data_IF_503688296008
#
_entry.id   IF_503688296008
#
_cell.length_a   1.000
_cell.length_b   1.000
_cell.length_c   1.000
_cell.angle_alpha   90.00
_cell.angle_beta   90.00
_cell.angle_gamma   90.00
#
_symmetry.space_group_name_H-M   'P 1'
#
loop_
_entity.id
_entity.type
_entity.pdbx_description
1 polymer ?
#
# COMPACT_ATOMS: atom_id res chain seq x y z
N UNK A 1 -2.21 40.23 -2.30
CA UNK A 1 -2.96 39.69 -1.27
C UNK A 1 -1.95 39.09 -0.66
N UNK A 2 -1.90 39.36 0.79
CA UNK A 2 -1.36 39.24 1.76
C UNK A 2 -0.51 37.75 1.66
N UNK A 3 0.82 37.22 1.38
CA UNK A 3 1.11 35.72 1.66
C UNK A 3 0.48 34.66 2.47
N UNK A 4 1.10 35.23 3.86
CA UNK A 4 0.25 34.68 4.87
C UNK A 4 -0.96 34.33 5.18
N UNK A 5 -1.82 35.66 4.40
CA UNK A 5 -3.26 35.00 4.17
C UNK A 5 -3.68 34.24 3.70
N UNK A 6 -3.12 34.11 2.36
CA UNK A 6 -3.13 32.68 1.66
C UNK A 6 -2.33 31.60 2.30
N UNK A 7 -1.62 31.50 2.57
CA UNK A 7 -1.09 30.36 3.53
C UNK A 7 -1.74 29.83 4.60
N UNK A 8 -2.73 30.71 5.26
CA UNK A 8 -3.36 30.36 6.05
C UNK A 8 -4.78 29.31 5.75
N UNK A 9 -5.01 30.63 4.90
CA UNK A 9 -6.21 29.55 3.85
C UNK A 9 -5.85 28.25 3.19
N UNK A 10 -5.13 28.10 2.70
CA UNK A 10 -4.65 26.84 1.90
C UNK A 10 -4.50 25.66 3.36
N UNK A 11 -3.84 26.24 4.18
CA UNK A 11 -3.83 24.86 5.65
C UNK A 11 -5.26 24.69 6.40
N UNK A 12 -5.89 25.91 6.44
CA UNK A 12 -7.22 25.60 7.06
C UNK A 12 -8.12 24.90 6.21
N UNK A 13 -8.32 24.99 5.00
CA UNK A 13 -8.95 24.57 3.86
C UNK A 13 -8.29 22.64 3.74
N UNK A 14 -6.70 22.12 4.07
CA UNK A 14 -6.17 20.84 3.53
C UNK A 14 -6.91 20.43 5.18
N UNK A 15 -6.91 21.30 6.40
CA UNK A 15 -7.29 20.42 7.69
C UNK A 15 -9.09 20.02 7.70
N UNK A 16 -9.73 21.04 7.16
CA UNK A 16 -11.20 20.68 6.43
C UNK A 16 -11.77 19.94 5.80
N UNK A 17 -11.00 19.58 4.66
CA UNK A 17 -10.93 18.24 3.76
C UNK A 17 -10.64 16.94 4.06
N UNK A 18 -9.74 17.27 5.16
CA UNK A 18 -9.24 15.85 5.64
C UNK A 18 -9.97 15.64 6.88
N UNK A 19 -10.42 16.19 7.36
CA UNK A 19 -11.42 16.25 8.49
C UNK A 19 -13.03 15.98 7.81
N UNK A 20 -13.53 16.35 7.28
CA UNK A 20 -14.74 15.77 6.45
C UNK A 20 -14.45 14.41 5.62
N UNK A 21 -13.23 13.90 5.37
CA UNK A 21 -12.96 12.80 4.43
C UNK A 21 -12.86 11.90 5.71
N UNK A 22 -12.28 12.25 6.84
CA UNK A 22 -12.22 10.96 8.23
C UNK A 22 -13.51 10.72 8.50
N UNK A 23 -14.48 12.19 8.41
CA UNK A 23 -16.15 11.46 9.06
C UNK A 23 -16.84 10.53 7.94
N UNK A 24 -16.38 11.12 6.79
CA UNK A 24 -17.32 10.30 5.76
C UNK A 24 -16.86 8.92 5.85
N UNK A 25 -15.45 8.45 5.85
CA UNK A 25 -15.05 7.35 5.79
C UNK A 25 -15.32 6.46 6.69
N UNK A 26 -15.14 7.00 8.50
CA UNK A 26 -15.70 6.16 9.37
C UNK A 26 -17.49 6.12 9.20
N UNK A 27 -17.98 7.26 8.88
CA UNK A 27 -19.55 6.64 8.76
C UNK A 27 -19.71 5.93 7.58
N UNK A 28 -19.17 5.34 6.61
CA UNK A 28 -19.33 4.62 5.27
C UNK A 28 -18.97 3.07 5.38
N UNK A 29 -18.26 3.20 6.60
CA UNK A 29 -17.12 1.39 6.65
C UNK A 29 -16.70 1.74 7.87
N UNK A 30 -17.19 1.72 9.27
CA UNK A 30 -16.12 2.36 10.47
C UNK A 30 -15.52 0.91 10.69
N UNK A 31 -15.99 -0.42 10.44
CA UNK A 31 -14.84 -1.51 10.47
C UNK A 31 -13.91 -1.92 9.40
N UNK A 32 -13.82 -1.47 8.44
CA UNK A 32 -12.92 -2.07 7.20
C UNK A 32 -11.19 -1.05 7.80
N UNK A 33 -10.51 -1.98 7.80
CA UNK A 33 -8.78 -1.79 8.09
C UNK A 33 -8.40 -0.75 7.27
N UNK A 34 -8.27 -1.08 6.03
CA UNK A 34 -8.00 0.22 5.23
C UNK A 34 -8.90 1.52 5.34
N UNK A 35 -10.13 1.61 5.67
CA UNK A 35 -10.65 3.38 6.38
C UNK A 35 -9.91 3.30 7.38
N UNK A 36 -9.56 2.77 8.54
CA UNK A 36 -8.89 3.15 9.81
C UNK A 36 -7.78 3.69 9.18
N UNK A 37 -6.85 2.79 8.41
CA UNK A 37 -5.49 3.52 8.24
C UNK A 37 -5.75 4.68 7.81
N UNK A 38 -6.75 5.07 6.53
CA UNK A 38 -6.56 6.13 6.24
C UNK A 38 -7.06 7.25 6.90
N UNK A 39 -8.02 6.93 7.90
CA UNK A 39 -8.39 8.42 8.79
C UNK A 39 -7.48 8.68 9.70
N UNK A 40 -6.62 7.38 10.10
CA UNK A 40 -5.26 7.50 10.82
C UNK A 40 -4.33 8.56 9.97
N UNK A 41 -3.83 7.96 8.78
CA UNK A 41 -3.44 9.19 7.80
C UNK A 41 -3.33 10.51 7.73
N UNK A 42 -4.75 10.80 7.54
CA UNK A 42 -5.44 12.03 7.55
C UNK A 42 -5.35 12.90 9.16
N UNK A 43 -5.36 11.77 10.07
CA UNK A 43 -4.97 12.68 11.53
C UNK A 43 -3.80 13.17 11.50
N UNK A 44 -2.61 12.05 10.99
CA UNK A 44 -1.35 12.23 10.63
C UNK A 44 -0.64 13.90 10.66
N UNK A 45 -1.30 13.71 8.91
CA UNK A 45 -1.24 14.96 8.19
C UNK A 45 -1.88 16.02 8.66
N UNK A 46 -2.87 16.39 9.71
CA UNK A 46 -3.43 17.59 10.27
C UNK A 46 -2.51 17.71 11.42
N UNK A 47 -1.85 16.88 12.24
CA UNK A 47 -0.95 17.11 13.01
C UNK A 47 0.24 17.46 12.56
N UNK A 48 0.45 17.29 11.48
CA UNK A 48 1.92 17.34 10.56
C UNK A 48 1.49 19.24 10.19
N UNK A 49 0.44 19.59 9.73
CA UNK A 49 -0.08 21.13 9.28
C UNK A 49 0.26 21.75 10.41
N UNK A 50 -0.58 21.79 11.42
CA UNK A 50 -0.24 22.31 13.06
C UNK A 50 0.69 22.29 13.83
N UNK A 51 1.74 21.48 13.50
CA UNK A 51 3.01 21.34 14.05
C UNK A 51 4.11 22.22 13.18
N UNK A 52 3.71 22.14 11.95
CA UNK A 52 4.88 22.94 11.18
C UNK A 52 4.78 24.40 11.48
N UNK A 53 3.45 24.93 11.73
CA UNK A 53 3.11 26.21 12.37
C UNK A 53 3.25 26.82 13.36
N UNK A 54 3.82 25.78 14.23
CA UNK A 54 4.16 26.10 15.54
C UNK A 54 6.10 26.09 15.71
N UNK A 55 6.68 25.31 14.59
CA UNK A 55 7.87 25.43 14.38
C UNK A 55 8.39 26.86 13.98
N UNK A 56 7.19 27.53 13.25
CA UNK A 56 7.00 28.63 12.24
C UNK A 56 7.03 29.71 13.09
N UNK A 57 6.68 29.44 14.10
CA UNK A 57 6.33 30.65 15.32
C UNK A 57 6.88 31.88 15.52
N UNK A 58 7.88 31.72 15.68
CA UNK A 58 8.77 33.36 15.42
C UNK A 58 9.06 34.28 14.09
N UNK A 59 8.62 33.33 13.01
CA UNK A 59 8.82 33.81 11.78
C UNK A 59 7.47 34.56 10.97
N UNK A 60 6.22 33.49 11.72
CA UNK A 60 5.15 33.86 10.85
C UNK A 60 4.74 35.11 12.26
N UNK A 61 4.13 36.29 11.65
CA UNK A 61 2.77 37.38 12.27
C UNK A 61 2.10 36.38 13.38
N UNK A 62 2.36 37.30 14.30
CA UNK A 62 1.82 36.82 15.26
C UNK A 62 0.22 35.76 15.16
N UNK A 63 -0.97 36.60 14.39
CA UNK A 63 -2.04 36.68 14.22
C UNK A 63 -2.57 35.24 13.46
N UNK A 64 -1.02 34.50 13.07
CA UNK A 64 -0.81 33.40 12.38
C UNK A 64 -0.02 32.19 12.90
N UNK A 65 0.18 32.59 14.02
CA UNK A 65 1.65 32.01 14.75
C UNK A 65 0.34 30.95 15.62
N UNK A 66 0.44 29.68 16.34
CA UNK A 66 -0.18 28.39 16.69
C UNK A 66 1.18 28.07 17.73
N UNK A 67 1.33 28.67 18.67
CA UNK A 67 1.75 28.34 19.66
C UNK A 67 1.08 26.78 20.86
N UNK A 68 1.77 25.52 20.71
CA UNK A 68 1.06 24.55 21.06
C UNK A 68 1.41 23.98 22.61
N UNK A 69 2.50 24.55 22.78
CA UNK A 69 2.96 24.48 24.39
C UNK A 69 3.59 23.21 24.15
N UNK A 70 2.80 22.52 25.42
CA UNK A 70 3.29 20.99 25.41
C UNK A 70 2.78 20.05 24.51
N UNK A 71 1.65 20.24 23.50
CA UNK A 71 1.14 19.57 23.03
C UNK A 71 1.84 19.03 21.18
N UNK A 72 2.94 19.91 21.43
CA UNK A 72 4.09 19.80 20.23
C UNK A 72 4.61 18.66 19.88
N UNK A 73 4.55 17.75 21.11
CA UNK A 73 5.31 16.66 20.88
C UNK A 73 4.54 14.94 20.41
N UNK A 74 3.12 15.27 21.51
CA UNK A 74 2.14 14.04 20.79
C UNK A 74 2.22 14.74 19.39
N UNK A 75 1.59 16.09 18.63
CA UNK A 75 1.58 16.20 17.30
C UNK A 75 2.66 15.98 16.77
N UNK A 76 3.87 16.03 17.10
CA UNK A 76 4.93 15.47 16.32
C UNK A 76 4.98 14.06 16.03
N UNK A 77 5.31 13.51 17.07
CA UNK A 77 5.17 11.66 17.11
C UNK A 77 3.91 11.30 16.10
N UNK A 78 2.83 12.56 15.80
CA UNK A 78 1.50 11.80 15.15
C UNK A 78 2.16 11.91 13.80
N UNK A 79 2.89 13.11 13.22
CA UNK A 79 3.35 13.40 12.00
C UNK A 79 4.07 12.63 11.73
N UNK A 80 4.71 11.98 12.93
CA UNK A 80 6.60 11.02 12.51
C UNK A 80 5.80 9.28 12.14
N UNK A 81 4.33 8.89 12.24
CA UNK A 81 3.90 7.92 11.98
C UNK A 81 3.58 8.03 10.63
N UNK A 82 3.39 9.40 9.89
CA UNK A 82 2.46 8.95 8.56
C UNK A 82 3.52 8.19 7.62
N UNK A 83 4.39 7.78 7.32
CA UNK A 83 5.54 6.88 6.69
C UNK A 83 5.21 6.12 7.04
N UNK A 84 4.93 5.34 8.35
CA UNK A 84 4.73 3.62 8.67
C UNK A 84 3.35 3.41 8.55
N UNK A 85 2.41 4.81 8.59
CA UNK A 85 0.97 4.25 8.52
C UNK A 85 0.59 4.17 6.52
N UNK A 86 1.81 4.90 5.67
CA UNK A 86 1.62 4.94 4.30
C UNK A 86 2.15 3.64 3.67
N UNK A 87 2.88 3.03 4.54
CA UNK A 87 3.92 1.79 4.12
C UNK A 87 2.53 0.30 4.88
N UNK A 88 2.04 0.51 5.70
CA UNK A 88 0.68 0.27 6.23
C UNK A 88 -0.59 -0.16 4.98
N UNK A 89 -0.56 0.96 4.42
CA UNK A 89 -1.58 0.94 3.58
C UNK A 89 -1.73 0.65 2.48
N UNK A 90 -0.43 0.73 1.71
CA UNK A 90 0.24 0.20 0.65
C UNK A 90 -0.07 -1.37 0.98
N UNK A 91 0.69 -1.80 1.99
CA UNK A 91 0.73 -3.38 1.78
C UNK A 91 -1.06 -3.91 2.49
N UNK A 92 -1.87 -3.16 3.08
CA UNK A 92 -2.83 -3.67 3.67
C UNK A 92 -3.72 -3.68 1.89
N UNK A 93 -3.45 -2.91 1.07
CA UNK A 93 -4.48 -2.62 -0.10
C UNK A 93 -3.90 -3.53 -1.06
N UNK A 94 -2.89 -3.27 -1.06
CA UNK A 94 -2.24 -4.51 -2.45
C UNK A 94 -1.19 -5.43 -2.22
N UNK A 95 -1.09 -6.03 -0.92
CA UNK A 95 -0.61 -7.46 -0.09
C UNK A 95 -1.45 -8.03 -0.08
N UNK A 96 -1.96 -9.46 -1.07
CA UNK A 96 -2.85 -9.93 -0.38
C UNK A 96 -2.60 -11.16 0.38
N UNK A 97 -2.82 -11.75 1.02
CA UNK A 97 -2.35 -12.39 1.84
C UNK A 97 -0.79 -12.63 1.83
N UNK A 98 -0.33 -11.53 2.55
CA UNK A 98 1.29 -11.61 2.63
C UNK A 98 1.53 -11.05 3.91
N UNK A 99 2.18 -11.57 4.72
CA UNK A 99 2.39 -10.76 6.39
C UNK A 99 3.67 -9.98 6.42
N UNK A 100 3.27 -8.78 6.93
CA UNK A 100 4.01 -7.31 6.56
C UNK A 100 5.40 -7.55 7.24
N UNK A 101 6.97 -8.24 6.33
CA UNK A 101 8.07 -8.08 6.65
C UNK A 101 8.50 -8.11 8.26
N UNK A 102 8.89 -8.76 9.19
CA UNK A 102 9.07 -8.12 9.98
C UNK A 102 10.36 -6.71 10.92
N UNK A 103 11.55 -7.15 9.51
CA UNK A 103 12.43 -5.81 9.50
C UNK A 103 11.72 -4.54 9.52
N UNK A 104 11.19 -4.64 8.41
CA UNK A 104 10.13 -3.16 7.98
C UNK A 104 9.62 -2.17 9.66
N UNK A 105 9.33 -3.18 10.24
CA UNK A 105 8.49 -2.61 11.53
C UNK A 105 9.74 -2.42 12.40
N UNK A 106 10.82 -3.02 12.35
CA UNK A 106 11.61 -2.77 13.01
C UNK A 106 12.46 -0.98 12.39
N UNK A 107 12.46 -1.31 11.30
CA UNK A 107 12.99 0.64 11.01
C UNK A 107 11.99 0.94 11.08
N UNK A 108 10.98 0.90 11.44
CA UNK A 108 9.40 2.16 11.86
C UNK A 108 9.84 2.69 12.98
N UNK A 109 10.37 1.57 14.08
CA UNK A 109 10.81 1.75 15.62
C UNK A 109 11.55 2.41 15.99
N UNK A 110 12.89 2.16 14.94
CA UNK A 110 14.12 2.98 15.14
C UNK A 110 13.93 4.45 14.94
N UNK A 111 12.61 4.65 13.25
CA UNK A 111 12.68 6.07 13.01
C UNK A 111 12.20 6.80 13.66
N UNK A 112 10.79 6.12 14.16
CA UNK A 112 10.08 6.79 15.40
C UNK A 112 11.21 7.30 16.95
N UNK A 113 12.00 6.04 17.16
CA UNK A 113 12.82 6.49 18.35
C UNK A 113 13.97 7.79 18.60
N UNK A 114 14.38 7.90 16.77
CA UNK A 114 15.30 9.19 16.81
C UNK A 114 15.04 10.28 15.91
N UNK A 115 13.52 10.48 15.55
CA UNK A 115 13.07 11.91 15.76
C UNK A 115 12.43 13.02 16.75
N UNK A 116 12.03 11.90 17.96
CA UNK A 116 11.74 12.84 18.56
C UNK A 116 12.25 12.29 20.35
N UNK A 117 12.33 11.44 20.88
CA UNK A 117 12.39 10.49 21.97
C UNK A 117 13.79 11.01 22.17
N UNK A 118 14.75 10.45 21.18
CA UNK A 118 16.33 10.85 21.28
C UNK A 118 16.90 11.83 21.27
N UNK A 119 15.85 13.10 20.26
CA UNK A 119 16.64 14.34 20.21
C UNK A 119 16.13 14.70 20.99
N UNK A 120 14.91 14.85 21.63
CA UNK A 120 14.62 15.40 23.25
C UNK A 120 15.57 15.14 24.16
N UNK A 121 16.15 13.66 24.53
CA UNK A 121 16.89 12.94 25.42
C UNK A 121 18.33 13.94 25.46
N UNK A 122 19.00 14.28 23.99
CA UNK A 122 20.20 14.98 23.51
C UNK A 122 20.50 16.14 24.48
N UNK A 123 21.54 16.36 25.05
CA UNK A 123 22.04 17.41 25.97
C UNK A 123 22.20 18.65 24.97
N UNK A 124 21.68 19.97 25.16
CA UNK A 124 21.46 21.02 24.50
C UNK A 124 22.90 21.60 24.04
N UNK A 125 24.25 21.06 24.65
CA UNK A 125 25.13 21.18 24.63
C UNK A 125 25.62 20.69 23.78
N UNK A 126 25.37 19.42 23.19
CA UNK A 126 25.77 18.31 22.24
C UNK A 126 25.51 19.06 20.57
N UNK A 127 24.23 19.63 20.49
CA UNK A 127 23.80 20.23 19.14
C UNK A 127 25.38 21.47 19.10
N UNK A 128 25.93 22.29 19.99
CA UNK A 128 26.16 23.06 19.81
C UNK A 128 28.14 22.67 19.85
N UNK A 129 28.47 21.18 20.26
CA UNK A 129 29.76 20.39 20.39
C UNK A 129 29.88 19.78 18.98
N UNK A 130 28.71 19.54 18.53
CA UNK A 130 28.87 18.26 17.12
C UNK A 130 28.08 18.43 16.41
N UNK A 131 27.44 19.86 15.49
CA UNK A 131 26.57 20.20 14.77
C UNK A 131 26.54 18.64 13.39
N UNK A 132 27.53 18.54 13.20
CA UNK A 132 27.19 17.47 11.86
C UNK A 132 26.68 16.29 11.97
N UNK A 133 27.48 15.67 13.38
CA UNK A 133 26.81 14.45 14.03
C UNK A 133 25.38 14.65 14.72
N UNK A 134 24.81 15.85 15.23
CA UNK A 134 23.55 16.26 15.43
C UNK A 134 22.60 15.62 14.11
N UNK A 135 23.07 16.75 13.25
CA UNK A 135 22.23 16.89 12.02
C UNK A 135 21.85 15.09 11.07
N UNK A 136 23.03 14.52 11.13
CA UNK A 136 23.20 13.20 10.44
C UNK A 136 22.16 12.53 11.13
N UNK A 137 22.47 12.38 12.51
CA UNK A 137 21.90 11.19 13.66
C UNK A 137 20.15 11.79 13.66
N UNK A 138 19.25 13.06 13.78
CA UNK A 138 18.35 13.11 14.20
C UNK A 138 17.96 13.62 12.48
N UNK A 139 17.90 13.92 11.24
CA UNK A 139 17.54 14.61 10.41
C UNK A 139 17.99 13.65 9.10
N UNK A 140 19.04 13.33 9.27
CA UNK A 140 19.51 12.39 7.64
C UNK A 140 19.08 11.29 7.75
N UNK A 141 19.27 10.32 8.63
CA UNK A 141 19.16 9.11 9.35
C UNK A 141 17.41 8.90 9.24
N UNK A 142 16.59 9.49 10.35
CA UNK A 142 15.73 9.38 9.87
C UNK A 142 14.87 9.35 8.77
N UNK A 143 15.03 10.10 7.56
CA UNK A 143 14.72 10.91 6.71
C UNK A 143 15.12 9.66 5.76
N UNK A 144 16.60 8.78 5.54
CA UNK A 144 16.83 7.44 4.99
C UNK A 144 15.91 6.70 5.11
N UNK A 145 15.24 6.38 6.34
CA UNK A 145 14.86 5.38 6.88
C UNK A 145 12.96 5.59 6.80
N UNK A 146 12.66 6.75 6.24
CA UNK A 146 11.59 6.76 5.94
C UNK A 146 11.54 6.86 4.41
N UNK A 147 12.83 7.10 3.58
CA UNK A 147 12.64 7.03 2.38
C UNK A 147 12.45 5.69 1.61
N UNK A 148 13.40 4.46 2.64
CA UNK A 148 13.37 3.08 2.42
C UNK A 148 11.74 2.20 2.71
N UNK A 149 11.04 2.64 3.23
CA UNK A 149 9.79 2.64 4.09
C UNK A 149 8.98 2.76 2.63
N UNK A 150 9.00 4.27 2.14
CA UNK A 150 8.45 4.09 1.11
C UNK A 150 8.71 4.12 -0.52
N UNK A 151 9.68 3.52 -0.24
CA UNK A 151 10.39 2.53 -1.18
C UNK A 151 9.94 1.02 -1.35
N UNK A 152 9.53 0.72 -0.46
CA UNK A 152 9.27 -0.56 0.00
C UNK A 152 7.64 -0.73 -0.58
N UNK A 153 6.53 0.56 0.13
CA UNK A 153 5.40 0.75 -0.09
C UNK A 153 5.29 1.07 -1.46
N UNK A 154 6.13 1.61 -2.57
CA UNK A 154 6.24 1.80 -4.20
C UNK A 154 6.10 0.46 -4.60
N UNK A 155 6.85 -0.04 -4.14
CA UNK A 155 7.62 -1.75 -4.90
C UNK A 155 6.11 -2.75 -4.71
N UNK A 156 5.77 -2.67 -3.83
CA UNK A 156 4.43 -3.53 -3.36
C UNK A 156 3.16 -2.68 -4.32
N UNK A 157 2.83 -1.28 -4.33
CA UNK A 157 2.16 -1.05 -5.53
C UNK A 157 2.42 -1.49 -6.76
N UNK A 158 3.47 -0.84 -7.40
CA UNK A 158 3.64 -1.27 -8.72
C UNK A 158 3.85 -3.13 -8.88
N UNK A 159 4.35 -3.40 -7.83
CA UNK A 159 4.55 -4.76 -8.07
C UNK A 159 3.30 -5.51 -8.66
N UNK A 160 2.85 -6.71 -9.48
CA UNK A 160 2.03 -7.58 -9.94
C UNK A 160 0.84 -6.78 -10.24
N UNK A 161 1.49 -5.41 -10.69
CA UNK A 161 -0.33 -4.25 -11.69
C UNK A 161 -0.54 -5.52 -12.33
N UNK A 162 -0.30 -5.75 -13.29
CA UNK A 162 -1.24 -6.03 -14.37
C UNK A 162 -1.78 -7.59 -13.99
N UNK A 163 -1.44 -8.08 -12.97
CA UNK A 163 -2.26 -9.14 -12.44
C UNK A 163 -3.71 -8.89 -11.75
N UNK A 164 -3.63 -7.80 -11.58
CA UNK A 164 -4.70 -6.83 -10.33
C UNK A 164 -5.84 -7.23 -11.25
N UNK A 165 -7.01 -7.65 -10.96
CA UNK A 165 -8.13 -7.90 -11.10
C UNK A 165 -9.17 -6.77 -10.53
N UNK A 166 -8.50 -6.21 -10.08
CA UNK A 166 -9.74 -4.95 -9.40
C UNK A 166 -9.45 -3.85 -10.28
N UNK A 167 -10.20 -3.52 -11.30
CA UNK A 167 -10.20 -2.61 -12.30
C UNK A 167 -10.08 -0.75 -11.54
N UNK A 168 -10.81 -0.90 -10.18
CA UNK A 168 -10.41 0.42 -9.44
C UNK A 168 -9.69 0.96 -8.75
N UNK A 169 -8.78 -0.37 -8.14
CA UNK A 169 -7.74 -0.37 -7.84
C UNK A 169 -6.04 -0.15 -8.64
N UNK A 170 -6.77 -0.57 -10.39
CA UNK A 170 -5.51 -0.79 -11.14
C UNK A 170 -5.39 0.72 -11.57
N UNK A 171 -6.93 1.92 -11.41
CA UNK A 171 -6.53 2.88 -12.11
C UNK A 171 -6.54 3.95 -11.32
N UNK A 172 -6.40 3.67 -9.99
CA UNK A 172 -6.11 4.77 -8.91
C UNK A 172 -4.83 4.10 -8.32
N UNK A 173 -4.24 3.14 -8.93
CA UNK A 173 -2.85 2.84 -8.15
C UNK A 173 -1.85 3.56 -8.49
N UNK A 174 -1.80 4.35 -10.02
CA UNK A 174 -0.84 5.06 -10.40
C UNK A 174 -0.61 6.31 -10.28
N UNK A 175 -1.70 6.91 -9.90
CA UNK A 175 -2.38 8.35 -9.55
C UNK A 175 -1.89 8.32 -8.22
N UNK A 176 -2.64 7.78 -6.97
CA UNK A 176 -2.02 7.42 -5.67
C UNK A 176 -0.35 7.28 -5.01
N UNK A 177 -0.03 6.63 -6.07
CA UNK A 177 1.28 6.30 -6.34
C UNK A 177 2.56 7.64 -6.34
N UNK A 178 2.16 8.18 -7.94
CA UNK A 178 2.84 9.14 -8.36
C UNK A 178 2.62 10.55 -7.75
N UNK A 179 1.26 10.59 -6.98
CA UNK A 179 1.47 11.45 -6.02
C UNK A 179 1.74 11.60 -4.96
N UNK A 180 1.50 10.48 -4.35
CA UNK A 180 2.04 10.36 -2.74
C UNK A 180 3.34 10.57 -2.27
N UNK A 181 4.29 9.69 -3.25
CA UNK A 181 5.71 9.76 -3.68
C UNK A 181 6.08 11.02 -4.09
N UNK A 182 5.51 11.60 -4.90
CA UNK A 182 5.73 13.64 -5.08
C UNK A 182 5.86 14.56 -3.72
N UNK A 183 4.38 14.61 -3.41
CA UNK A 183 4.56 14.79 -2.09
C UNK A 183 5.60 14.48 -1.29
N UNK A 184 5.53 13.25 -1.10
CA UNK A 184 6.72 12.90 0.35
C UNK A 184 7.87 13.44 0.07
N UNK A 185 8.55 13.09 -1.37
CA UNK A 185 9.77 13.58 -2.05
C UNK A 185 9.98 15.07 -2.13
N UNK A 186 9.01 15.46 -1.91
CA UNK A 186 8.97 17.18 -2.24
C UNK A 186 8.96 17.49 -0.61
N UNK A 187 8.43 16.72 0.21
CA UNK A 187 8.07 17.70 1.66
C UNK A 187 9.86 17.37 2.06
N UNK A 188 10.27 16.24 2.09
CA UNK A 188 11.63 15.75 2.92
C UNK A 188 13.07 16.69 1.69
N UNK A 189 12.89 16.13 0.76
CA UNK A 189 13.55 17.47 -0.25
C UNK A 189 13.76 18.84 0.02
N UNK A 190 12.55 19.37 -0.38
CA UNK A 190 12.65 20.66 -0.22
C UNK A 190 12.48 21.11 1.16
N UNK A 191 11.77 20.45 2.24
CA UNK A 191 11.87 21.45 3.23
C UNK A 191 12.40 20.94 4.48
N UNK A 192 13.40 20.01 4.31
CA UNK A 192 14.43 19.29 5.05
C UNK A 192 15.74 19.28 4.53
N UNK A 193 16.59 19.03 3.52
CA UNK A 193 17.00 19.30 2.71
C UNK A 193 17.69 21.19 2.35
N UNK A 194 16.79 21.56 1.79
CA UNK A 194 17.19 22.74 1.38
C UNK A 194 17.41 23.99 2.18
N UNK A 195 16.42 23.50 3.42
CA UNK A 195 16.83 24.70 4.51
C UNK A 195 18.04 24.60 5.26
N UNK A 196 17.85 23.59 5.47
CA UNK A 196 19.32 23.00 6.53
C UNK A 196 20.70 23.64 5.88
N UNK A 197 20.81 22.91 4.25
CA UNK A 197 21.90 23.01 3.26
C UNK A 197 21.95 24.15 2.56
N UNK A 198 21.28 25.22 2.61
CA UNK A 198 21.25 26.34 1.75
C UNK A 198 20.87 27.17 2.19
N UNK A 199 20.44 27.34 3.59
CA UNK A 199 19.88 28.32 4.57
C UNK A 199 18.88 29.13 3.61
N UNK A 200 17.95 28.61 2.94
CA UNK A 200 17.26 30.24 2.53
C UNK A 200 17.01 31.03 2.90
N UNK A 201 16.55 32.48 2.00
CA UNK A 201 16.39 33.47 2.84
C UNK A 201 14.53 33.37 3.24
N UNK A 202 14.02 33.82 3.78
CA UNK A 202 13.00 33.26 4.33
C UNK A 202 11.44 33.81 3.51
N UNK A 203 11.80 34.78 2.29
CA UNK A 203 11.20 35.53 1.01
C UNK A 203 11.28 34.20 -0.01
N UNK A 204 12.33 33.76 0.37
CA UNK A 204 12.54 32.22 -0.67
C UNK A 204 11.80 31.01 -0.43
N UNK A 205 11.92 30.89 1.02
CA UNK A 205 11.11 29.40 1.68
C UNK A 205 9.66 29.63 1.77
N UNK A 206 9.34 30.88 2.04
CA UNK A 206 7.78 30.80 2.10
C UNK A 206 6.92 30.63 1.58
N UNK A 207 7.36 30.93 -0.35
CA UNK A 207 6.67 30.58 -1.32
C UNK A 207 6.58 28.78 -2.00
N UNK A 208 7.77 28.78 -1.48
CA UNK A 208 8.08 27.27 -2.06
C UNK A 208 7.13 26.30 -0.90
N UNK A 209 7.46 26.44 0.50
CA UNK A 209 6.41 25.98 1.42
C UNK A 209 5.06 25.92 1.41
N UNK A 210 4.54 27.12 0.86
CA UNK A 210 3.19 27.08 0.13
C UNK A 210 2.47 26.70 -0.69
N UNK A 211 3.87 26.03 -1.78
CA UNK A 211 3.73 25.64 -3.03
C UNK A 211 3.57 24.22 -2.63
N UNK A 212 3.92 24.12 -1.62
CA UNK A 212 4.06 22.30 -1.07
C UNK A 212 2.90 21.61 -0.63
N UNK A 213 2.33 22.53 0.18
CA UNK A 213 1.14 22.46 1.28
C UNK A 213 -0.05 23.02 0.24
N UNK A 214 -0.37 23.71 -0.97
CA UNK A 214 -1.46 23.74 -2.02
C UNK A 214 -1.17 22.53 -2.61
N UNK A 215 -0.21 22.11 -3.43
CA UNK A 215 -0.15 20.56 -4.04
C UNK A 215 -0.67 19.60 -2.87
N UNK A 216 -0.04 19.40 -1.70
CA UNK A 216 -0.99 18.51 -0.92
C UNK A 216 -2.17 18.55 -0.97
N UNK A 217 -2.87 19.84 -0.59
CA UNK A 217 -4.40 20.33 -0.75
C UNK A 217 -4.90 19.80 -2.03
N UNK A 218 -4.24 20.04 -3.01
CA UNK A 218 -5.10 19.29 -4.78
C UNK A 218 -4.94 17.67 -4.93
N UNK A 219 -3.76 17.64 -4.18
CA UNK A 219 -3.53 16.14 -3.78
C UNK A 219 -5.11 15.11 -2.89
N UNK A 220 -4.72 15.65 -1.68
CA UNK A 220 -6.05 15.47 -1.01
C UNK A 220 -7.66 15.56 -1.21
N UNK A 221 -7.67 16.96 -1.41
CA UNK A 221 -8.87 17.12 -2.77
C UNK A 221 -9.10 16.21 -4.01
N UNK A 222 -8.13 15.41 -4.76
CA UNK A 222 -8.16 14.67 -5.47
C UNK A 222 -8.61 13.49 -4.99
N UNK A 223 -7.70 12.99 -3.94
CA UNK A 223 -8.13 11.24 -3.32
C UNK A 223 -9.86 11.52 -2.89
N UNK A 224 -9.86 12.43 -2.26
CA UNK A 224 -11.92 12.50 -1.41
C UNK A 224 -12.27 12.80 -2.94
N UNK A 225 -12.57 13.40 -4.13
CA UNK A 225 -12.99 13.44 -5.43
C UNK A 225 -13.19 12.05 -5.98
N UNK A 226 -11.83 11.33 -6.24
CA UNK A 226 -12.02 9.87 -6.08
C UNK A 226 -12.82 9.10 -5.49
N UNK A 227 -12.88 8.85 -4.13
CA UNK A 227 -13.48 8.20 -2.84
C UNK A 227 -14.79 9.12 -2.90
N UNK A 228 -15.41 10.10 -3.35
CA UNK A 228 -17.11 10.22 -3.42
C UNK A 228 -17.40 9.59 -4.43
N UNK A 229 -16.68 8.78 -5.82
CA UNK A 229 -17.74 8.90 -6.31
C UNK A 229 -18.33 7.16 -6.15
N UNK A 230 -19.65 6.65 -6.55
CA UNK A 230 -20.26 5.81 -6.41
C UNK A 230 -19.86 4.75 -6.81
N UNK A 231 -18.78 4.04 -7.08
CA UNK A 231 -17.99 3.04 -7.09
C UNK A 231 -16.55 3.13 -6.53
N UNK A 232 -16.01 4.47 -5.93
CA UNK A 232 -15.21 4.31 -4.65
C UNK A 232 -15.43 3.39 -3.59
N UNK A 233 -16.69 2.99 -3.23
CA UNK A 233 -17.18 2.18 -1.97
C UNK A 233 -16.98 0.55 -2.49
N UNK A 234 -16.53 0.37 -3.73
CA UNK A 234 -15.83 -0.89 -4.38
C UNK A 234 -13.90 -0.75 -4.29
N UNK A 235 -13.76 0.24 -4.38
CA UNK A 235 -12.57 0.09 -3.49
C UNK A 235 -11.94 -0.09 -2.08
N UNK A 236 -12.48 0.81 -1.27
CA UNK A 236 -12.65 0.08 -0.21
C UNK A 236 -13.71 -1.07 0.34
N UNK A 237 -14.27 -1.61 -0.48
CA UNK A 237 -14.75 -3.09 -0.09
C UNK A 237 -15.60 -3.37 -1.44
N UNK A 238 -14.64 -3.98 -2.26
CA UNK A 238 -14.74 -5.08 -3.30
C UNK A 238 -15.62 -6.18 -3.41
N UNK A 239 -16.16 -6.61 -2.11
CA UNK A 239 -16.90 -7.43 -2.33
C UNK A 239 -18.27 -7.58 -2.39
N UNK A 240 -18.72 -5.69 -2.98
CA UNK A 240 -20.27 -5.18 -2.99
C UNK A 240 -20.40 -5.97 -4.64
N UNK A 241 -21.52 -6.41 -4.49
CA UNK A 241 -21.92 -6.83 -6.01
C UNK A 241 -22.44 -5.95 -6.77
N UNK A 242 -21.89 -6.02 -8.38
CA UNK A 242 -22.71 -5.50 -9.61
C UNK A 242 -23.75 -5.83 -9.79
N UNK A 243 -24.86 -4.85 -9.74
CA UNK A 243 -26.38 -4.76 -10.11
C UNK A 243 -26.11 -5.60 -11.65
N UNK A 244 -26.63 -6.73 -11.90
CA UNK A 244 -26.99 -7.12 -13.11
C UNK A 244 -28.58 -6.35 -14.27
N UNK A 245 -28.53 -6.08 -15.09
CA UNK A 245 -29.36 -5.54 -15.61
C UNK A 245 -30.29 -6.18 -16.71
N UNK A 246 -30.24 -6.95 -17.08
CA UNK A 246 -31.13 -7.98 -18.57
C UNK A 246 -30.95 -9.40 -17.96
N UNK A 247 -32.12 -10.11 -17.99
CA UNK A 247 -31.95 -11.95 -18.31
C UNK A 247 -30.94 -12.07 -19.44
N UNK A 248 -30.50 -11.42 -20.55
CA UNK A 248 -29.82 -11.67 -21.33
C UNK A 248 -28.25 -12.07 -20.93
N UNK A 249 -28.03 -10.92 -20.36
CA UNK A 249 -26.93 -10.74 -19.40
C UNK A 249 -26.74 -11.41 -18.32
N UNK A 250 -27.64 -11.85 -17.58
CA UNK A 250 -26.95 -13.09 -16.54
C UNK A 250 -26.90 -14.70 -17.24
N UNK A 251 -27.59 -15.07 -18.56
CA UNK A 251 -27.23 -16.14 -19.20
C UNK A 251 -25.87 -16.37 -19.85
N UNK A 252 -25.44 -14.95 -20.12
CA UNK A 252 -24.05 -15.19 -21.05
C UNK A 252 -23.12 -14.95 -19.79
N UNK A 253 -23.35 -14.00 -18.86
CA UNK A 253 -22.46 -14.26 -17.29
C UNK A 253 -22.36 -15.75 -17.29
N UNK A 254 -23.38 -16.21 -16.86
CA UNK A 254 -23.37 -17.36 -16.46
C UNK A 254 -22.50 -18.60 -17.25
N UNK A 255 -22.20 -18.31 -18.66
CA UNK A 255 -21.58 -19.51 -19.65
C UNK A 255 -20.46 -18.24 -19.15
N UNK A 256 -20.21 -17.57 -19.28
CA UNK A 256 -18.83 -16.62 -19.36
C UNK A 256 -17.64 -17.48 -17.66
N UNK A 257 -19.01 -17.74 -16.89
CA UNK A 257 -18.29 -18.04 -15.64
C UNK A 257 -17.77 -19.90 -15.52
N UNK A 258 -19.08 -20.56 -15.95
CA UNK A 258 -19.19 -22.02 -16.81
C UNK A 258 -17.48 -21.95 -17.32
N UNK A 259 -17.35 -21.13 -18.66
CA UNK A 259 -16.26 -21.53 -19.45
C UNK A 259 -14.56 -21.27 -18.67
N UNK A 260 -14.72 -20.27 -18.04
CA UNK A 260 -13.67 -20.17 -16.90
C UNK A 260 -13.18 -20.79 -16.21
N UNK A 261 -14.37 -21.65 -15.68
CA UNK A 261 -14.03 -22.84 -14.83
C UNK A 261 -13.80 -24.39 -15.54
N UNK A 262 -14.05 -24.21 -16.82
CA UNK A 262 -13.48 -25.29 -17.40
C UNK A 262 -12.41 -25.01 -17.82
N UNK A 263 -11.82 -24.22 -18.67
CA UNK A 263 -10.49 -23.88 -18.46
C UNK A 263 -9.50 -24.34 -17.54
N UNK A 264 -9.88 -23.80 -16.25
CA UNK A 264 -9.13 -23.94 -15.55
C UNK A 264 -8.98 -25.85 -15.00
N UNK A 265 -10.18 -26.50 -14.69
CA UNK A 265 -10.34 -27.47 -13.98
C UNK A 265 -10.52 -28.91 -15.57
N UNK A 266 -10.89 -28.55 -16.76
CA UNK A 266 -10.68 -29.88 -17.76
C UNK A 266 -9.77 -29.48 -18.45
N UNK A 267 -9.69 -28.06 -19.09
CA UNK A 267 -8.13 -27.61 -20.02
C UNK A 267 -6.71 -27.74 -18.95
N UNK A 268 -6.57 -27.59 -17.87
CA UNK A 268 -5.42 -27.33 -17.23
C UNK A 268 -4.65 -25.90 -17.87
N UNK A 269 -5.21 -24.58 -17.85
CA UNK A 269 -4.35 -23.81 -18.70
C UNK A 269 -3.52 -23.26 -17.69
N UNK A 270 -3.71 -23.00 -16.51
CA UNK A 270 -2.98 -23.14 -15.46
C UNK A 270 -1.79 -23.30 -15.49
N UNK A 271 -1.16 -24.54 -16.11
CA UNK A 271 0.17 -25.55 -16.87
C UNK A 271 0.88 -24.52 -17.96
N UNK A 272 0.07 -23.71 -18.69
CA UNK A 272 0.58 -22.75 -19.42
C UNK A 272 1.66 -21.95 -18.27
N UNK A 273 3.17 -21.98 -18.67
CA UNK A 273 3.81 -20.99 -18.35
C UNK A 273 3.93 -19.17 -18.85
N UNK A 274 4.19 -18.54 -18.09
CA UNK A 274 3.68 -17.26 -18.34
C UNK A 274 2.73 -16.56 -18.54
N UNK A 275 1.78 -17.70 -18.29
CA UNK A 275 -0.46 -17.42 -18.41
C UNK A 275 -0.08 -16.01 -17.66
N UNK A 276 -1.03 -14.61 -18.55
CA UNK A 276 -1.55 -13.36 -18.19
C UNK A 276 -2.62 -13.04 -18.51
N UNK A 277 -3.26 -12.66 -18.01
CA UNK A 277 -5.13 -12.56 -17.81
C UNK A 277 -5.11 -12.28 -19.60
N UNK A 278 -4.12 -11.25 -19.58
CA UNK A 278 -4.76 -11.23 -21.55
C UNK A 278 -4.57 -12.08 -22.23
N UNK A 279 -3.58 -13.00 -21.90
CA UNK A 279 -3.66 -14.40 -22.33
C UNK A 279 -4.98 -15.06 -22.22
N UNK A 280 -5.28 -15.55 -21.42
CA UNK A 280 -6.43 -16.02 -21.07
C UNK A 280 -7.99 -15.29 -21.32
N UNK A 281 -7.71 -14.20 -21.74
CA UNK A 281 -8.95 -13.45 -22.10
C UNK A 281 -8.65 -13.85 -23.59
N UNK A 282 -7.76 -13.98 -24.35
CA UNK A 282 -7.88 -14.11 -25.84
C UNK A 282 -8.20 -15.44 -25.94
N UNK A 283 -7.98 -16.45 -25.35
CA UNK A 283 -7.91 -18.11 -25.40
C UNK A 283 -9.58 -18.41 -25.24
N UNK A 284 -10.07 -17.57 -24.31
CA UNK A 284 -11.46 -17.63 -23.92
C UNK A 284 -12.27 -16.84 -25.08
N UNK A 285 -11.82 -15.95 -26.00
CA UNK A 285 -12.83 -15.28 -26.33
C UNK A 285 -13.31 -13.87 -25.27
N UNK A 286 -13.24 -13.62 -24.35
CA UNK A 286 -13.66 -12.60 -23.68
C UNK A 286 -12.77 -11.56 -23.11
N UNK A 287 -13.59 -10.95 -23.58
CA UNK A 287 -12.90 -9.07 -22.94
C UNK A 287 -12.26 -8.95 -21.79
N UNK A 288 -10.75 -8.72 -21.77
CA UNK A 288 -10.15 -8.78 -20.68
C UNK A 288 -10.37 -8.36 -19.42
N UNK A 289 -11.29 -6.71 -19.99
CA UNK A 289 -12.04 -6.24 -18.52
C UNK A 289 -12.66 -7.12 -17.85
N UNK A 290 -13.74 -7.87 -18.86
CA UNK A 290 -14.83 -8.58 -18.15
C UNK A 290 -14.41 -9.74 -17.60
N UNK A 291 -13.47 -10.53 -17.99
CA UNK A 291 -12.66 -11.48 -17.58
C UNK A 291 -12.50 -11.17 -16.34
N UNK A 292 -11.45 -10.31 -16.31
CA UNK A 292 -10.86 -9.31 -14.75
C UNK A 292 -12.32 -9.07 -13.96
N UNK A 293 -13.44 -8.86 -14.27
CA UNK A 293 -14.43 -8.72 -13.18
C UNK A 293 -15.28 -10.35 -12.92
N UNK A 294 -15.24 -10.72 -13.72
CA UNK A 294 -15.58 -12.45 -13.67
C UNK A 294 -14.59 -12.95 -12.64
N UNK A 295 -13.28 -13.42 -12.63
CA UNK A 295 -12.85 -13.89 -11.77
C UNK A 295 -12.68 -12.97 -10.46
N UNK A 296 -12.92 -11.79 -10.55
CA UNK A 296 -13.05 -11.44 -9.48
C UNK A 296 -14.17 -11.57 -8.65
N UNK A 297 -15.40 -11.46 -9.17
CA UNK A 297 -16.60 -11.20 -8.37
C UNK A 297 -17.00 -12.79 -8.04
N UNK A 298 -16.85 -13.77 -9.40
CA UNK A 298 -17.13 -14.59 -9.02
C UNK A 298 -16.52 -15.69 -8.32
N UNK A 299 -15.51 -15.82 -8.85
CA UNK A 299 -14.58 -16.58 -8.43
C UNK A 299 -13.77 -16.44 -6.97
N UNK A 300 -13.83 -15.14 -6.72
CA UNK A 300 -13.44 -14.29 -5.07
C UNK A 300 -12.14 -13.94 -5.38
N UNK A 301 -11.43 -14.01 -6.33
CA UNK A 301 -9.92 -13.49 -6.50
C UNK A 301 -9.69 -12.45 -6.87
N UNK A 302 -8.91 -11.11 -6.18
CA UNK A 302 -8.36 -10.47 -6.41
C UNK A 302 -7.04 -10.09 -6.93
N UNK A 303 -6.26 -11.11 -7.35
CA UNK A 303 -5.21 -10.92 -7.89
C UNK A 303 -5.22 -12.42 -9.01
N UNK A 304 -4.77 -12.42 -10.14
CA UNK A 304 -4.81 -13.37 -10.98
C UNK A 304 -3.44 -14.34 -10.71
N UNK A 305 -2.47 -14.34 -10.19
CA UNK A 305 -1.39 -15.06 -9.49
C UNK A 305 -1.45 -16.12 -8.87
N UNK A 306 -2.58 -15.06 -7.61
CA UNK A 306 -3.30 -15.91 -6.81
C UNK A 306 -3.86 -16.62 -7.20
N UNK A 307 -4.64 -16.65 -7.90
CA UNK A 307 -5.69 -17.93 -8.98
C UNK A 307 -4.82 -19.06 -9.31
N UNK A 308 -3.60 -18.48 -10.48
CA UNK A 308 -2.82 -19.32 -10.94
C UNK A 308 -1.95 -20.57 -9.99
N UNK A 309 -1.61 -19.61 -8.48
CA UNK A 309 -1.15 -20.36 -7.40
C UNK A 309 -1.92 -21.57 -6.48
N UNK A 310 -3.12 -20.86 -6.50
CA UNK A 310 -4.14 -21.54 -5.85
C UNK A 310 -4.27 -23.44 -6.90
N UNK A 311 -4.73 -22.94 -7.84
CA UNK A 311 -4.38 -24.41 -8.49
C UNK A 311 -3.67 -25.04 -9.05
N UNK A 312 -2.08 -24.17 -9.04
CA UNK A 312 -0.89 -24.92 -9.69
C UNK A 312 -0.60 -25.91 -8.03
N UNK A 313 -0.59 -25.33 -7.25
CA UNK A 313 -0.23 -25.74 -5.66
C UNK A 313 -1.39 -26.95 -5.63
N UNK A 314 -2.60 -26.88 -5.92
CA UNK A 314 -3.57 -28.18 -5.60
C UNK A 314 -3.21 -29.43 -6.18
N UNK A 315 -2.51 -28.99 -7.71
CA UNK A 315 -2.02 -29.98 -8.46
C UNK A 315 -0.92 -30.81 -7.61
N UNK A 316 0.10 -30.41 -7.31
CA UNK A 316 1.20 -30.46 -7.38
C UNK A 316 1.01 -30.76 -5.47
N UNK A 317 0.04 -30.53 -4.37
CA UNK A 317 -0.04 -31.22 -3.50
C UNK A 317 -0.79 -32.23 -3.58
N UNK A 318 -1.58 -33.12 -4.82
CA UNK A 318 -1.97 -34.25 -5.02
C UNK A 318 -1.10 -34.98 -5.59
N UNK A 319 -0.48 -34.77 -6.22
CA UNK A 319 0.97 -35.60 -6.88
C UNK A 319 2.08 -35.66 -5.86
N UNK A 320 2.23 -34.96 -4.79
CA UNK A 320 2.78 -35.10 -3.52
C UNK A 320 2.39 -35.85 -2.51
N UNK A 321 1.11 -36.43 -2.71
CA UNK A 321 0.12 -37.26 -1.59
C UNK A 321 0.04 -38.94 -2.51
N UNK A 322 0.68 -38.62 -3.50
CA UNK A 322 0.19 -39.90 -4.03
C UNK A 322 1.35 -40.63 -4.42
N UNK A 323 1.34 -42.14 -3.99
CA UNK A 323 2.80 -42.70 -3.98
C UNK A 323 2.86 -43.59 -5.00
N UNK A 324 2.56 -43.27 -5.71
CA UNK A 324 3.15 -43.94 -7.63
C UNK A 324 4.58 -42.29 -7.72
N UNK A 325 4.08 -41.37 -7.51
CA UNK A 325 4.95 -40.12 -7.46
C UNK A 325 5.93 -40.12 -6.71
N UNK A 326 6.32 -40.99 -5.85
CA UNK A 326 7.48 -40.85 -4.77
C UNK A 326 8.88 -40.61 -5.18
N UNK A 327 9.34 -41.21 -6.20
CA UNK A 327 10.39 -40.67 -7.16
C UNK A 327 10.58 -39.41 -7.96
N UNK A 328 9.19 -39.03 -8.20
CA UNK A 328 9.21 -37.60 -9.06
C UNK A 328 9.76 -36.48 -8.13
N UNK A 329 11.11 -35.70 -8.66
CA UNK A 329 11.35 -34.79 -7.95
C UNK A 329 10.28 -33.88 -7.60
N UNK A 330 10.22 -32.90 -6.56
CA UNK A 330 9.61 -31.90 -6.41
C UNK A 330 9.80 -30.85 -7.84
N UNK A 331 10.98 -30.40 -7.92
CA UNK A 331 11.32 -29.53 -9.36
C UNK A 331 10.76 -29.75 -10.98
N UNK A 332 10.59 -31.19 -10.59
CA UNK A 332 9.89 -31.80 -11.87
C UNK A 332 7.96 -31.54 -12.30
N UNK A 333 7.61 -31.77 -10.80
CA UNK A 333 6.42 -31.32 -10.40
C UNK A 333 5.75 -30.30 -10.49
N UNK A 334 6.85 -29.09 -10.06
CA UNK A 334 6.43 -27.68 -10.03
C UNK A 334 6.38 -27.47 -11.05
N UNK A 335 7.46 -27.25 -12.33
CA UNK A 335 7.80 -27.05 -13.99
C UNK A 335 6.79 -27.80 -14.71
N UNK A 336 6.28 -29.19 -14.23
CA UNK A 336 4.65 -29.69 -15.06
C UNK A 336 3.47 -28.88 -14.77
N UNK A 337 3.04 -28.63 -13.56
CA UNK A 337 2.21 -27.48 -12.93
C UNK A 337 2.10 -25.88 -13.81
N UNK A 338 3.55 -25.64 -14.82
CA UNK A 338 3.62 -24.39 -14.97
C UNK A 338 4.49 -23.73 -14.27
N UNK A 339 5.36 -23.92 -13.54
CA UNK A 339 6.27 -23.06 -12.58
C UNK A 339 7.11 -22.94 -13.88
N UNK A 340 8.16 -21.77 -13.89
CA UNK A 340 8.89 -21.35 -14.47
C UNK A 340 10.52 -21.69 -13.59
N UNK A 341 10.26 -21.82 -12.27
CA UNK A 341 11.58 -22.06 -11.32
C UNK A 341 10.94 -22.89 -10.07
N UNK A 342 11.86 -23.21 -9.31
CA UNK A 342 11.82 -23.63 -7.88
C UNK A 342 11.16 -22.73 -6.79
N UNK A 343 11.58 -21.43 -7.35
CA UNK A 343 12.13 -20.84 -5.91
C UNK A 343 10.29 -19.64 -5.64
N UNK A 344 9.72 -19.65 -6.88
CA UNK A 344 8.04 -18.98 -6.73
C UNK A 344 7.35 -20.50 -6.60
N UNK A 345 7.54 -21.43 -6.70
CA UNK A 345 6.75 -22.44 -6.30
C UNK A 345 7.22 -22.96 -4.68
N UNK A 346 8.02 -22.71 -4.25
CA UNK A 346 8.50 -23.30 -3.09
C UNK A 346 7.44 -22.05 -2.02
N UNK A 347 7.44 -20.76 -2.38
CA UNK A 347 6.98 -19.51 -1.60
C UNK A 347 5.15 -19.46 -1.67
N UNK A 348 4.86 -20.02 -2.84
CA UNK A 348 3.40 -19.94 -3.35
C UNK A 348 2.98 -21.24 -2.09
N UNK A 349 3.46 -22.15 -1.90
CA UNK A 349 3.26 -23.43 -1.13
C UNK A 349 3.23 -23.34 -0.19
N UNK A 350 4.52 -22.71 0.29
CA UNK A 350 4.69 -22.85 1.87
C UNK A 350 3.40 -21.62 2.12
N UNK A 351 3.00 -20.62 1.20
CA UNK A 351 2.14 -19.55 1.95
C UNK A 351 0.68 -20.29 2.07
N UNK A 352 0.88 -21.16 1.24
CA UNK A 352 -0.95 -21.98 0.92
C UNK A 352 -1.10 -23.09 1.99
N UNK A 353 0.02 -23.78 1.98
CA UNK A 353 0.52 -24.98 2.90
C UNK A 353 1.13 -25.02 4.58
N UNK A 354 1.06 -23.47 4.48
CA UNK A 354 2.25 -23.39 5.97
C UNK A 354 3.08 -24.42 6.19
N UNK A 355 3.96 -25.38 5.08
CA UNK A 355 4.68 -26.18 5.67
C UNK A 355 5.24 -26.49 3.97
N UNK A 356 6.67 -26.72 3.97
CA UNK A 356 7.20 -27.46 2.73
C UNK A 356 7.08 -28.00 1.84
N UNK A 357 6.85 -28.17 0.45
CA UNK A 357 6.66 -29.59 -0.40
C UNK A 357 7.41 -30.73 0.01
N UNK A 358 8.52 -31.13 0.83
CA UNK A 358 9.01 -31.82 0.88
C UNK A 358 8.50 -32.01 2.59
N UNK A 359 8.32 -31.64 2.82
CA UNK A 359 7.55 -31.50 4.54
C UNK A 359 6.20 -32.15 3.97
N UNK A 360 5.12 -31.71 3.37
CA UNK A 360 4.09 -32.00 2.91
C UNK A 360 4.29 -33.28 2.48
N UNK A 361 4.72 -33.82 1.52
CA UNK A 361 5.25 -34.95 1.18
C UNK A 361 5.19 -36.00 2.41
N UNK A 362 6.20 -35.98 3.29
CA UNK A 362 6.77 -36.64 4.62
C UNK A 362 5.21 -36.83 5.33
N UNK A 363 5.02 -35.90 5.17
CA UNK A 363 3.38 -36.34 6.45
C UNK A 363 2.15 -36.70 5.75
N UNK A 364 1.87 -36.63 4.15
CA UNK A 364 1.23 -37.40 3.55
C UNK A 364 1.69 -39.27 3.05
N UNK A 365 2.96 -39.31 3.18
CA UNK A 365 3.23 -40.74 3.45
C UNK A 365 2.79 -41.44 5.24
N UNK A 366 3.27 -40.32 6.17
CA UNK A 366 2.96 -40.96 7.50
C UNK A 366 1.88 -41.61 7.64
N UNK A 367 0.56 -40.65 7.59
CA UNK A 367 -0.87 -40.47 7.28
C UNK A 367 -1.27 -42.00 6.57
N UNK A 368 -0.85 -42.08 5.21
CA UNK A 368 -1.14 -43.28 4.20
C UNK A 368 -0.48 -44.51 5.30
N UNK A 369 0.59 -44.67 6.09
CA UNK A 369 0.91 -45.65 6.83
C UNK A 369 0.22 -45.85 8.27
N UNK A 370 -0.25 -44.83 8.54
CA UNK A 370 -1.03 -45.09 9.72
C UNK A 370 -2.57 -45.44 9.75
N UNK A 371 -2.84 -45.44 8.24
CA UNK A 371 -4.32 -46.23 8.01
C UNK A 371 -4.46 -47.24 7.35
#
# INVERSE_FOLDING_TARGET
MNLHLLYAAIDGANIAFLSVLAIRLVTLAPRNRNVQLIVLLAFCTVCAVVSARHSYVEVLPAEFAVDLGPLIVPMNLARNLTSGVVMLLCHSIFQDRKRLPPPLLAVWAVQMSLEEPLEWMAPPAWEQAQPLVTFVVFEVVPSALQLVMLGFALIWVLRESDADLVEARRKTRAVLVVLTVAQIVLALLVERLAMQIWALPIDVFFPVHAGIIAFGLLLSGAIVLLLLRPDSVRFVDPRRPTPVDTVADVSRHAYDVARIRAAFESERVYRRRGLTVGALARHLKIPEYRLRALIHNDLGYRNFNTLLHDYRVAEVSEALADPSQDDTLVLTLALSAGYDSISPFNRAFRSLKGMTPTQFRARSRQKLADS
#
